data_IF_823757819014
#
_entry.id   IF_823757819014
#
_cell.length_a   1.000
_cell.length_b   1.000
_cell.length_c   1.000
_cell.angle_alpha   90.00
_cell.angle_beta   90.00
_cell.angle_gamma   90.00
#
_symmetry.space_group_name_H-M   'P 1'
#
loop_
_entity.id
_entity.type
_entity.pdbx_description
1 polymer ?
#
# COMPACT_ATOMS: atom_id res chain seq x y z
N UNK A 1 -5.17 -9.30 -4.08
CA UNK A 1 -3.97 -9.09 -4.23
C UNK A 1 -2.59 -9.79 -3.61
N UNK A 2 -1.61 -9.77 -4.42
CA UNK A 2 -0.64 -10.85 -3.57
C UNK A 2 0.50 -9.75 -2.80
N UNK A 3 0.66 -10.09 -1.92
CA UNK A 3 1.64 -9.58 -0.67
C UNK A 3 2.85 -10.08 -0.76
N UNK A 4 4.16 -9.88 -1.08
CA UNK A 4 5.03 -11.04 -0.99
C UNK A 4 6.05 -10.08 -0.27
N UNK A 5 6.74 -10.63 0.64
CA UNK A 5 8.27 -9.90 1.16
C UNK A 5 9.10 -9.66 0.30
N UNK A 6 9.66 -8.68 -0.05
CA UNK A 6 11.26 -8.34 -0.92
C UNK A 6 12.22 -8.52 -0.47
N UNK A 7 12.26 -7.72 1.09
CA UNK A 7 13.38 -8.06 2.49
C UNK A 7 13.12 -8.16 3.94
N UNK A 8 13.26 -7.81 4.50
CA UNK A 8 13.15 -8.03 5.95
C UNK A 8 12.14 -7.38 6.00
N UNK A 9 12.18 -6.06 5.96
CA UNK A 9 11.35 -4.45 5.96
C UNK A 9 10.03 -4.26 5.31
N UNK A 10 10.52 -4.86 3.99
CA UNK A 10 9.65 -4.49 2.88
C UNK A 10 9.23 -5.23 2.49
N UNK A 11 7.49 -5.01 1.52
CA UNK A 11 7.02 -5.92 0.43
C UNK A 11 6.70 -5.44 -0.79
N UNK A 12 6.33 -6.09 -1.70
CA UNK A 12 6.21 -5.77 -2.78
C UNK A 12 4.30 -6.09 -2.94
N UNK A 13 3.36 -5.64 -4.03
CA UNK A 13 1.84 -5.84 -4.16
C UNK A 13 1.87 -5.62 -5.39
N UNK A 14 1.04 -7.11 -5.51
CA UNK A 14 0.82 -6.96 -6.91
C UNK A 14 -0.96 -7.99 -7.40
N UNK A 15 -1.39 -7.44 -8.22
CA UNK A 15 -2.71 -7.73 -8.68
C UNK A 15 -2.60 -9.36 -9.40
N UNK A 16 -3.23 -10.04 -8.19
CA UNK A 16 -3.64 -11.71 -8.40
C UNK A 16 -3.23 -12.25 -10.15
N UNK A 17 -3.91 -11.62 -10.92
CA UNK A 17 -3.85 -12.01 -11.94
C UNK A 17 -3.06 -10.83 -12.68
N UNK A 18 -1.95 -10.78 -12.04
CA UNK A 18 -1.00 -10.15 -13.47
C UNK A 18 0.51 -9.57 -12.41
N UNK A 19 1.00 -10.67 -12.24
CA UNK A 19 2.47 -10.75 -11.17
C UNK A 19 3.32 -10.06 -11.88
N UNK A 20 3.45 -9.80 -13.18
CA UNK A 20 4.41 -8.95 -13.78
C UNK A 20 4.46 -7.38 -13.47
N UNK A 21 2.95 -6.77 -12.34
CA UNK A 21 2.73 -5.45 -12.55
C UNK A 21 2.55 -5.58 -10.80
N UNK A 22 3.40 -4.22 -10.28
CA UNK A 22 3.13 -3.92 -8.91
C UNK A 22 2.76 -2.35 -8.67
N UNK A 23 2.48 -2.40 -7.70
CA UNK A 23 1.65 -1.05 -6.91
C UNK A 23 2.88 -0.10 -6.55
N UNK A 24 2.78 0.78 -7.04
CA UNK A 24 3.74 2.13 -7.42
C UNK A 24 3.15 3.01 -6.74
N UNK A 25 4.26 4.04 -6.49
CA UNK A 25 4.36 5.77 -6.29
C UNK A 25 4.21 6.44 -7.57
N UNK A 26 2.82 6.50 -7.83
CA UNK A 26 2.65 7.40 -8.80
C UNK A 26 2.90 9.39 -8.45
N UNK A 27 1.69 10.12 -9.11
CA UNK A 27 1.61 11.29 -9.07
C UNK A 27 1.21 11.80 -7.22
N UNK A 28 1.41 10.91 -6.38
CA UNK A 28 0.72 11.30 -5.00
C UNK A 28 -0.47 10.35 -4.87
N UNK A 29 -0.37 9.45 -5.67
CA UNK A 29 -1.66 7.96 -5.38
C UNK A 29 -0.90 7.17 -6.05
N UNK A 30 -1.38 6.05 -5.32
CA UNK A 30 -0.95 4.43 -5.62
C UNK A 30 -1.80 4.50 -7.18
N UNK A 31 -0.45 3.86 -8.44
CA UNK A 31 -0.68 3.16 -9.33
C UNK A 31 0.10 1.77 -9.84
N UNK A 32 -0.30 1.22 -10.87
CA UNK A 32 0.15 0.01 -10.82
C UNK A 32 1.36 -0.29 -12.04
N UNK A 33 2.55 -0.03 -11.94
CA UNK A 33 3.50 -0.14 -13.16
C UNK A 33 3.67 -1.45 -13.57
N UNK A 34 4.36 -1.96 -14.57
CA UNK A 34 5.43 -3.36 -14.96
C UNK A 34 6.38 -3.09 -13.36
N UNK A 35 6.30 -4.25 -13.07
CA UNK A 35 7.71 -4.59 -11.81
C UNK A 35 8.78 -4.20 -11.86
N UNK A 36 9.37 -3.22 -10.99
CA UNK A 36 10.55 -2.42 -10.62
C UNK A 36 10.93 -2.37 -9.54
N UNK A 37 10.74 -3.23 -8.55
CA UNK A 37 11.28 -3.36 -7.46
C UNK A 37 10.57 -2.42 -6.84
N UNK A 38 8.70 -1.73 -6.75
CA UNK A 38 8.25 -0.77 -6.01
C UNK A 38 7.85 -1.94 -4.53
N UNK A 39 8.14 -1.19 -3.08
CA UNK A 39 7.86 -1.71 -2.23
C UNK A 39 7.74 -0.87 -1.40
N UNK A 40 6.96 -1.75 -0.26
CA UNK A 40 6.05 -0.97 0.78
C UNK A 40 6.36 -1.31 2.39
N UNK A 41 6.54 -0.46 3.14
CA UNK A 41 6.45 -1.14 4.53
C UNK A 41 5.09 -1.27 5.30
N UNK A 42 4.77 -2.60 5.52
CA UNK A 42 3.17 -2.82 5.92
C UNK A 42 3.61 -3.98 7.09
N UNK A 43 2.71 -2.84 8.10
CA UNK A 43 3.07 -3.28 9.42
C UNK A 43 1.63 -3.37 10.16
N UNK A 44 1.51 -4.04 10.95
CA UNK A 44 0.18 -4.03 11.93
C UNK A 44 0.35 -3.49 13.39
N UNK A 45 -0.61 -2.72 13.40
CA UNK A 45 -1.00 -1.97 14.51
C UNK A 45 -2.03 -2.54 15.35
N UNK A 46 -2.74 -1.95 16.56
CA UNK A 46 -4.00 -2.26 17.45
C UNK A 46 -5.10 -1.91 16.65
N UNK A 47 -4.76 -1.06 15.69
CA UNK A 47 -5.89 -0.46 15.06
C UNK A 47 -6.10 -0.79 13.28
N UNK A 48 -5.49 -1.93 13.26
CA UNK A 48 -5.32 -2.70 11.56
C UNK A 48 -4.09 -2.01 11.29
N UNK A 49 -3.54 -2.32 9.64
CA UNK A 49 -2.58 -2.65 9.30
C UNK A 49 -2.19 -0.70 8.53
N UNK A 50 -0.98 -0.32 8.93
CA UNK A 50 -0.15 0.71 7.81
C UNK A 50 0.04 0.30 6.86
N UNK A 51 0.29 1.02 5.79
CA UNK A 51 1.66 0.83 4.69
C UNK A 51 1.93 2.29 3.87
N UNK A 52 2.88 1.63 4.41
CA UNK A 52 4.51 3.02 4.24
C UNK A 52 4.98 3.01 2.96
N UNK A 53 5.83 3.81 2.78
CA UNK A 53 6.82 3.43 1.46
C UNK A 53 7.95 3.46 2.15
N UNK A 54 9.37 2.30 1.28
CA UNK A 54 10.07 2.00 1.98
C UNK A 54 10.89 2.98 3.10
N UNK A 55 10.93 3.80 3.00
CA UNK A 55 11.91 5.06 3.80
C UNK A 55 10.65 5.35 5.06
N UNK A 56 9.34 4.53 5.55
CA UNK A 56 8.70 5.12 6.51
C UNK A 56 8.39 6.26 6.66
N UNK A 57 8.00 7.58 5.33
CA UNK A 57 7.72 8.43 5.71
C UNK A 57 6.35 9.09 5.34
N UNK A 58 5.37 8.06 4.19
CA UNK A 58 4.28 8.64 3.98
C UNK A 58 3.21 7.10 4.00
N UNK A 59 2.31 7.21 4.17
CA UNK A 59 0.99 6.06 4.41
C UNK A 59 0.47 6.29 3.05
N UNK A 60 -0.05 4.90 2.84
CA UNK A 60 -1.06 5.02 1.65
C UNK A 60 -2.83 4.72 2.52
N UNK A 61 -3.35 5.65 2.05
CA UNK A 61 -4.97 6.37 2.08
C UNK A 61 -6.22 6.56 1.47
N UNK A 62 -7.00 6.82 2.00
CA UNK A 62 -8.14 7.43 1.05
C UNK A 62 -8.87 8.63 1.64
N UNK A 63 -8.73 9.52 0.69
CA UNK A 63 -8.96 11.09 1.35
C UNK A 63 -10.77 10.91 1.46
N UNK A 64 -11.46 10.32 0.62
CA UNK A 64 -12.73 9.95 1.08
C UNK A 64 -13.31 8.51 0.77
N UNK A 65 -13.46 8.02 1.89
CA UNK A 65 -14.24 6.24 1.63
C UNK A 65 -15.29 6.04 1.10
N UNK A 66 -14.85 6.39 -0.44
CA UNK A 66 -16.23 6.18 -1.11
C UNK A 66 -15.62 5.06 -2.54
N UNK A 67 -16.83 4.55 -3.32
CA UNK A 67 -16.03 3.73 -4.35
C UNK A 67 -15.70 4.55 -5.37
N UNK A 68 -14.79 4.27 -5.91
CA UNK A 68 -14.13 4.72 -7.55
C UNK A 68 -12.89 5.72 -6.68
N UNK A 69 -12.78 6.11 -5.16
CA UNK A 69 -11.63 6.76 -4.76
C UNK A 69 -10.63 6.26 -5.14
N UNK A 70 -9.48 7.09 -5.29
CA UNK A 70 -8.17 6.79 -5.41
C UNK A 70 -7.61 6.51 -4.24
N UNK A 71 -6.23 5.02 -4.19
CA UNK A 71 -5.66 5.46 -2.89
C UNK A 71 -3.91 6.66 -2.74
N UNK A 72 -5.07 7.53 -1.92
CA UNK A 72 -3.59 8.51 -2.26
C UNK A 72 -2.52 8.16 -1.14
N UNK A 73 -1.24 8.85 -1.64
CA UNK A 73 -0.06 8.70 -0.78
C UNK A 73 0.27 9.85 -0.19
N UNK A 74 0.04 10.10 1.59
CA UNK A 74 0.46 11.43 2.29
C UNK A 74 0.99 11.44 3.50
N UNK A 75 1.17 12.65 4.64
CA UNK A 75 1.32 12.68 5.68
C UNK A 75 0.65 11.43 6.49
N UNK A 76 1.18 10.82 7.61
CA UNK A 76 0.39 10.08 8.54
C UNK A 76 -0.56 11.13 8.80
N UNK A 77 -1.56 10.62 8.67
CA UNK A 77 -2.36 11.16 9.65
C UNK A 77 -3.31 10.56 11.23
N UNK A 78 -2.64 9.51 11.15
CA UNK A 78 -3.21 8.75 12.58
C UNK A 78 -4.63 7.85 12.19
N UNK A 79 -5.37 8.44 11.52
CA UNK A 79 -6.75 8.17 11.44
C UNK A 79 -6.98 6.79 10.63
N UNK A 80 -8.28 6.84 10.97
CA UNK A 80 -9.04 5.38 10.50
C UNK A 80 -8.85 5.35 8.40
N UNK A 81 -8.77 6.25 8.24
CA UNK A 81 -8.55 6.46 6.89
C UNK A 81 -6.93 6.15 5.88
N UNK A 82 -6.24 5.93 6.81
CA UNK A 82 -4.82 5.00 6.95
C UNK A 82 -4.65 3.78 7.11
N UNK A 83 -5.91 3.19 7.51
CA UNK A 83 -5.73 2.09 8.35
C UNK A 83 -6.82 0.87 7.25
N UNK A 84 -5.63 -0.22 6.97
CA UNK A 84 -5.84 -1.72 6.19
C UNK A 84 -6.37 -2.50 7.33
N UNK A 85 -6.94 -3.57 6.43
CA UNK A 85 -7.45 -4.92 7.07
C UNK A 85 -7.40 -5.83 5.92
N UNK A 86 -6.76 -6.70 5.61
CA UNK A 86 -6.61 -7.93 5.14
C UNK A 86 -7.23 -9.30 5.27
N UNK A 87 -7.89 -9.72 4.76
CA UNK A 87 -8.34 -11.19 4.53
C UNK A 87 -7.64 -12.20 3.45
N UNK A 88 -7.46 -13.00 3.99
CA UNK A 88 -6.81 -14.39 3.16
C UNK A 88 -7.37 -14.86 2.54
N UNK A 89 -7.71 -14.98 1.23
CA UNK A 89 -8.20 -15.71 0.28
C UNK A 89 -7.86 -16.60 -0.19
#
# INVERSE_FOLDING_TARGET
WVIADYDTKTQSVSPQSAQNLQAAWGSGFVTVLPAGNYVWTIRYTDTGYTIQDGGVTVFWGVANAVDGAEVTIGAGTGNEKQRWFFEKI
#
